data_IF_580736369219
#
_entry.id   IF_580736369219
#
_cell.length_a   1.000
_cell.length_b   1.000
_cell.length_c   1.000
_cell.angle_alpha   90.00
_cell.angle_beta   90.00
_cell.angle_gamma   90.00
#
_symmetry.space_group_name_H-M   'P 1'
#
loop_
_entity.id
_entity.type
_entity.pdbx_description
1 polymer ?
#
# COMPACT_ATOMS: atom_id res chain seq x y z
N UNK A 1 -15.54 13.05 25.27
CA UNK A 1 -14.18 13.43 25.09
C UNK A 1 -14.51 15.03 25.37
N UNK A 2 -12.62 14.96 25.64
CA UNK A 2 -13.10 16.10 26.25
C UNK A 2 -12.77 17.86 24.79
N UNK A 3 -13.65 18.81 25.16
CA UNK A 3 -13.91 19.37 23.87
C UNK A 3 -12.99 19.90 23.20
N UNK A 4 -11.61 21.02 24.32
CA UNK A 4 -10.59 20.95 23.86
C UNK A 4 -9.39 20.48 23.63
N UNK A 5 -9.50 19.23 23.77
CA UNK A 5 -8.67 17.53 23.51
C UNK A 5 -7.80 18.27 22.01
N UNK A 6 -6.73 17.94 21.97
CA UNK A 6 -6.09 17.98 20.82
C UNK A 6 -6.42 16.54 20.01
N UNK A 7 -6.80 15.39 20.55
CA UNK A 7 -7.44 14.56 19.71
C UNK A 7 -8.58 15.17 19.58
N UNK A 8 -9.54 15.27 19.75
CA UNK A 8 -10.89 15.77 19.62
C UNK A 8 -10.82 16.90 18.59
N UNK A 9 -9.94 17.93 18.48
CA UNK A 9 -9.68 18.67 17.34
C UNK A 9 -9.52 18.29 16.31
N UNK A 10 -8.26 17.63 16.04
CA UNK A 10 -7.87 16.43 14.92
C UNK A 10 -9.24 15.58 14.28
N UNK A 11 -10.38 15.55 15.30
CA UNK A 11 -10.87 13.93 14.35
C UNK A 11 -11.81 15.17 14.00
N UNK A 12 -12.58 16.14 14.90
CA UNK A 12 -13.32 17.62 14.39
C UNK A 12 -13.09 17.92 12.76
N UNK A 13 -11.34 18.12 12.30
CA UNK A 13 -10.91 18.74 11.37
C UNK A 13 -11.21 17.38 10.39
N UNK A 14 -10.93 16.14 10.67
CA UNK A 14 -11.38 14.66 9.57
C UNK A 14 -12.29 14.55 9.25
N UNK A 15 -13.56 14.60 10.38
CA UNK A 15 -14.74 14.37 10.02
C UNK A 15 -15.31 14.99 9.15
N UNK A 16 -15.32 16.31 9.14
CA UNK A 16 -15.81 17.67 8.52
C UNK A 16 -15.27 18.17 7.02
N UNK A 17 -13.66 17.41 6.95
CA UNK A 17 -12.42 17.94 5.67
C UNK A 17 -12.14 17.07 4.93
N UNK A 18 -12.22 15.91 4.85
CA UNK A 18 -11.86 14.70 4.03
C UNK A 18 -12.50 14.49 3.01
N UNK A 19 -13.57 15.17 2.57
CA UNK A 19 -14.02 15.54 1.31
C UNK A 19 -13.15 16.41 0.20
N UNK A 20 -12.86 17.13 1.33
CA UNK A 20 -11.93 18.57 0.56
C UNK A 20 -11.00 17.72 -0.10
N UNK A 21 -10.74 18.45 -1.38
CA UNK A 21 -9.09 18.40 -2.54
C UNK A 21 -8.23 18.58 -0.92
N UNK A 22 -7.12 17.76 -1.00
CA UNK A 22 -5.93 18.18 -0.35
C UNK A 22 -4.32 17.69 -0.79
N UNK A 23 -3.39 18.01 -1.03
CA UNK A 23 -1.97 17.40 -1.21
C UNK A 23 -1.72 16.36 -0.78
N UNK A 24 -1.16 15.29 -1.52
CA UNK A 24 -0.76 14.06 -1.51
C UNK A 24 0.12 13.58 -0.33
N UNK A 25 0.57 12.52 0.20
CA UNK A 25 1.69 12.32 1.42
C UNK A 25 3.00 12.77 0.60
N UNK A 26 2.96 13.39 -0.84
CA UNK A 26 4.08 13.62 -1.32
C UNK A 26 4.25 15.47 -1.46
N UNK A 27 3.07 15.59 -1.07
CA UNK A 27 2.86 17.21 -1.47
C UNK A 27 2.97 17.96 -3.00
N UNK A 28 2.16 16.80 -3.71
CA UNK A 28 2.55 17.17 -5.36
C UNK A 28 1.34 17.81 -5.75
N UNK A 29 0.63 16.90 -5.37
CA UNK A 29 -1.07 16.79 -6.58
C UNK A 29 -2.45 16.57 -5.05
N UNK A 30 -2.88 17.86 -5.87
CA UNK A 30 -4.00 18.69 -5.13
C UNK A 30 -5.17 18.23 -5.94
N UNK A 31 -5.96 16.84 -4.53
CA UNK A 31 -7.07 16.36 -5.08
C UNK A 31 -7.36 14.70 -3.90
N UNK A 32 -7.50 13.93 -4.61
CA UNK A 32 -8.60 12.78 -3.71
C UNK A 32 -7.38 11.62 -3.79
N UNK A 33 -6.82 10.95 -2.72
CA UNK A 33 -5.98 9.96 -2.45
C UNK A 33 -6.33 9.17 -1.46
N UNK A 34 -5.39 8.04 -2.09
CA UNK A 34 -6.43 6.45 -1.24
C UNK A 34 -5.96 6.70 0.16
N UNK A 35 -4.13 6.82 -0.15
CA UNK A 35 -3.37 6.87 1.50
C UNK A 35 -4.38 8.22 2.62
N UNK A 36 -5.06 9.09 2.08
CA UNK A 36 -5.73 10.21 2.62
C UNK A 36 -6.14 9.34 3.48
N UNK A 37 -7.63 8.97 2.54
CA UNK A 37 -8.82 8.17 2.86
C UNK A 37 -8.89 7.52 3.70
N UNK A 38 -7.77 6.37 3.80
CA UNK A 38 -7.79 5.66 4.64
C UNK A 38 -6.77 5.45 5.53
N UNK A 39 -5.94 6.82 6.08
CA UNK A 39 -5.64 7.31 7.17
C UNK A 39 -6.94 7.99 7.84
N UNK A 40 -7.53 8.93 7.28
CA UNK A 40 -9.07 9.56 8.07
C UNK A 40 -10.00 8.34 8.50
N UNK A 41 -10.29 7.21 7.45
CA UNK A 41 -11.16 5.83 7.60
C UNK A 41 -10.45 5.12 9.25
N UNK A 42 -9.37 5.40 9.26
CA UNK A 42 -8.20 4.37 10.81
C UNK A 42 -8.55 5.78 11.82
N UNK A 43 -8.43 6.85 11.45
CA UNK A 43 -8.22 7.75 12.37
C UNK A 43 -10.02 7.96 12.94
N UNK A 44 -11.09 8.04 12.07
CA UNK A 44 -12.71 8.84 12.15
C UNK A 44 -12.68 6.76 13.49
N UNK A 45 -12.42 6.16 12.71
CA UNK A 45 -13.04 4.55 13.43
C UNK A 45 -12.28 4.41 14.84
N UNK A 46 -10.82 4.62 15.02
CA UNK A 46 -10.49 5.07 16.70
C UNK A 46 -10.95 5.68 17.30
N UNK A 47 -11.30 6.44 16.91
CA UNK A 47 -11.69 8.27 17.08
C UNK A 47 -13.35 7.84 17.62
N UNK A 48 -14.22 7.21 16.83
CA UNK A 48 -15.32 6.51 17.59
C UNK A 48 -15.41 5.70 18.51
N UNK A 49 -13.90 4.76 18.70
CA UNK A 49 -14.05 3.73 20.02
C UNK A 49 -13.61 4.81 21.08
N UNK A 50 -12.76 5.78 21.14
CA UNK A 50 -12.55 5.97 22.34
C UNK A 50 -13.28 7.31 22.88
N UNK A 51 -14.15 7.71 21.76
CA UNK A 51 -15.24 8.93 22.12
C UNK A 51 -16.89 8.20 22.87
N UNK A 52 -17.03 7.08 22.60
CA UNK A 52 -17.93 5.99 23.55
C UNK A 52 -16.56 5.25 24.47
N UNK A 53 -15.75 5.47 24.80
CA UNK A 53 -15.11 4.63 26.08
C UNK A 53 -15.32 6.19 26.71
N UNK A 54 -15.41 7.81 26.19
CA UNK A 54 -15.25 8.44 27.29
C UNK A 54 -16.50 9.13 27.73
N UNK A 55 -17.75 8.30 27.10
CA UNK A 55 -19.11 8.38 27.23
C UNK A 55 -19.56 9.94 26.36
N UNK A 56 -19.03 9.97 25.22
CA UNK A 56 -19.34 10.82 23.84
C UNK A 56 -20.05 10.22 22.99
N UNK A 57 -21.02 10.05 23.48
CA UNK A 57 -21.75 9.06 22.26
C UNK A 57 -22.26 9.67 20.52
N UNK A 58 -22.44 11.09 21.11
CA UNK A 58 -22.70 12.06 20.11
C UNK A 58 -21.50 12.25 18.99
N UNK A 59 -20.38 12.32 19.77
CA UNK A 59 -19.00 12.29 18.69
C UNK A 59 -18.54 10.82 18.35
N UNK A 60 -19.29 9.79 18.95
CA UNK A 60 -18.75 8.45 18.64
C UNK A 60 -19.97 7.88 17.31
N UNK A 61 -20.75 8.41 17.09
CA UNK A 61 -21.98 8.51 15.81
C UNK A 61 -21.60 9.40 14.92
N UNK A 62 -21.04 10.54 14.98
CA UNK A 62 -20.65 11.19 14.11
C UNK A 62 -19.58 10.49 13.17
N UNK A 63 -18.39 10.71 13.95
CA UNK A 63 -16.86 10.00 13.63
C UNK A 63 -17.32 8.27 12.56
N UNK A 64 -18.38 7.82 13.49
CA UNK A 64 -18.54 6.18 12.74
C UNK A 64 -19.14 6.75 11.93
N UNK A 65 -20.39 7.65 11.30
CA UNK A 65 -21.25 7.82 10.05
C UNK A 65 -19.98 8.38 9.02
N UNK A 66 -18.57 9.42 9.23
CA UNK A 66 -18.01 9.89 8.45
C UNK A 66 -17.14 8.30 8.16
N UNK A 67 -16.59 7.28 9.17
CA UNK A 67 -16.18 6.35 8.23
C UNK A 67 -16.73 5.24 8.03
N UNK A 68 -17.89 5.51 7.60
CA UNK A 68 -18.61 4.79 6.70
C UNK A 68 -18.62 5.82 5.11
N UNK A 69 -19.02 6.76 5.29
CA UNK A 69 -18.65 7.00 4.03
C UNK A 69 -17.41 7.13 2.99
N UNK A 70 -16.41 7.52 4.01
CA UNK A 70 -15.49 7.23 3.42
C UNK A 70 -15.17 5.49 2.97
N UNK A 71 -15.31 4.58 3.67
CA UNK A 71 -15.12 3.37 3.22
C UNK A 71 -16.07 3.32 2.24
N UNK A 72 -17.45 3.43 1.42
CA UNK A 72 -18.39 3.56 0.80
C UNK A 72 -17.66 4.66 -0.51
N UNK A 73 -16.64 5.43 -0.19
CA UNK A 73 -15.93 5.84 -1.29
C UNK A 73 -14.32 5.74 -2.02
N UNK A 74 -14.13 4.62 -0.86
CA UNK A 74 -12.28 3.77 -1.32
C UNK A 74 -12.72 3.16 -2.70
N UNK A 75 -13.69 2.62 -2.54
CA UNK A 75 -14.08 1.48 -3.84
C UNK A 75 -13.69 2.60 -5.12
N UNK A 76 -14.15 3.83 -5.47
CA UNK A 76 -13.72 4.83 -6.36
C UNK A 76 -12.51 4.37 -6.96
N UNK A 77 -11.78 4.22 -6.19
CA UNK A 77 -9.94 4.19 -6.31
C UNK A 77 -9.73 3.16 -6.73
N UNK A 78 -10.72 2.03 -6.89
CA UNK A 78 -10.51 0.54 -7.62
C UNK A 78 -10.63 0.85 -9.18
N UNK A 79 -8.97 0.40 -9.85
CA UNK A 79 -9.43 0.67 -11.14
C UNK A 79 -10.32 -0.29 -12.06
N UNK A 80 -11.48 -0.37 -12.56
CA UNK A 80 -12.34 -0.85 -13.71
C UNK A 80 -11.37 -1.98 -14.50
N UNK A 81 -10.12 -1.72 -15.37
CA UNK A 81 -9.20 -2.48 -15.91
C UNK A 81 -9.19 -3.77 -15.19
N UNK A 82 -8.66 -3.84 -13.97
CA UNK A 82 -7.85 -4.66 -13.28
C UNK A 82 -7.77 -5.02 -12.31
N UNK A 83 -8.15 -4.18 -11.23
CA UNK A 83 -8.98 -4.29 -9.70
C UNK A 83 -7.71 -3.67 -9.36
N UNK A 84 -6.97 -2.87 -9.64
CA UNK A 84 -5.51 -2.04 -8.75
C UNK A 84 -6.35 -1.14 -8.32
N UNK A 85 -5.91 -0.80 -6.93
CA UNK A 85 -6.20 0.21 -6.45
C UNK A 85 -5.24 1.37 -6.93
N UNK A 86 -5.77 2.46 -7.22
CA UNK A 86 -5.03 3.67 -7.86
C UNK A 86 -5.11 4.73 -6.80
N UNK A 87 -3.67 5.58 -6.53
CA UNK A 87 -3.62 5.84 -5.31
C UNK A 87 -4.61 7.50 -5.20
N UNK A 88 -4.84 7.83 -6.16
CA UNK A 88 -5.37 9.11 -6.77
C UNK A 88 -6.75 8.96 -7.42
N UNK A 89 -7.91 9.89 -7.86
CA UNK A 89 -8.64 9.52 -8.53
C UNK A 89 -8.50 10.22 -9.65
N UNK A 90 -8.68 9.80 -10.81
CA UNK A 90 -8.61 9.93 -12.57
C UNK A 90 -7.04 10.76 -12.59
N UNK A 91 -6.27 9.80 -12.59
CA UNK A 91 -4.85 9.68 -12.70
C UNK A 91 -4.15 10.62 -13.99
N UNK A 92 -5.15 10.58 -15.04
CA UNK A 92 -4.60 10.59 -16.03
C UNK A 92 -4.32 12.35 -16.03
N UNK A 93 -5.23 13.14 -15.17
CA UNK A 93 -5.40 14.28 -15.21
C UNK A 93 -3.85 15.19 -14.71
N UNK A 94 -2.83 14.07 -14.35
CA UNK A 94 -1.98 14.35 -13.68
C UNK A 94 -0.28 13.95 -14.32
N UNK A 95 -1.16 13.48 -15.60
CA UNK A 95 0.03 12.49 -16.16
C UNK A 95 0.77 10.88 -15.60
N UNK A 96 -0.23 10.50 -14.81
CA UNK A 96 0.13 9.08 -14.13
C UNK A 96 -0.63 8.53 -14.07
N UNK A 97 0.18 7.43 -13.99
CA UNK A 97 -0.36 5.71 -14.17
C UNK A 97 -1.78 5.39 -13.07
N UNK A 98 -1.39 6.22 -11.62
CA UNK A 98 -2.09 5.71 -10.60
C UNK A 98 -0.98 4.79 -9.82
N UNK A 99 -0.38 4.47 -10.04
CA UNK A 99 0.59 3.19 -9.35
C UNK A 99 1.59 3.84 -8.66
N UNK A 100 1.08 3.98 -7.24
CA UNK A 100 2.11 4.85 -5.98
C UNK A 100 2.37 3.61 -4.90
N UNK A 101 3.51 4.03 -4.40
CA UNK A 101 3.92 3.67 -2.94
C UNK A 101 2.63 4.10 -1.78
N UNK A 102 2.29 5.19 -2.10
CA UNK A 102 1.02 5.52 -1.46
C UNK A 102 -0.33 4.36 -1.00
N UNK A 103 -0.25 3.48 -2.13
CA UNK A 103 -1.19 2.29 -1.71
C UNK A 103 -0.51 1.66 -0.42
N UNK A 104 0.72 1.04 -0.66
CA UNK A 104 1.20 0.43 0.15
C UNK A 104 1.26 0.73 1.37
N UNK A 105 1.93 2.06 1.62
CA UNK A 105 2.18 2.91 2.85
C UNK A 105 0.39 2.64 3.82
N UNK A 106 -0.91 3.65 3.09
CA UNK A 106 -1.51 3.30 3.47
C UNK A 106 -2.46 2.25 4.12
N UNK A 107 -1.92 0.90 3.38
CA UNK A 107 -2.89 -0.18 3.59
C UNK A 107 -1.87 -0.52 5.55
N UNK A 108 -0.46 0.06 5.41
CA UNK A 108 0.00 0.13 6.53
C UNK A 108 -0.23 0.97 7.80
N UNK A 109 -0.39 1.81 7.38
CA UNK A 109 -1.37 3.01 8.69
C UNK A 109 -2.36 2.86 8.78
N UNK A 110 -3.26 2.44 7.69
CA UNK A 110 -4.66 2.45 8.36
C UNK A 110 -4.46 0.93 9.47
N UNK A 111 -4.16 0.37 9.38
CA UNK A 111 -3.70 -1.02 10.49
C UNK A 111 -4.63 -1.87 10.44
N UNK A 112 -5.47 -1.63 8.97
CA UNK A 112 -6.15 -3.17 8.25
C UNK A 112 -5.56 -4.20 8.04
N UNK A 113 -6.23 -5.36 8.83
CA UNK A 113 -5.52 -6.58 9.17
C UNK A 113 -6.36 -7.75 8.09
N UNK A 114 -5.57 -8.72 7.99
CA UNK A 114 -6.12 -10.00 6.62
C UNK A 114 -6.40 -9.08 5.35
N UNK A 115 -7.72 -9.65 5.12
CA UNK A 115 -8.60 -9.69 3.99
C UNK A 115 -9.01 -8.59 3.60
N UNK A 116 -9.88 -8.17 4.44
CA UNK A 116 -10.90 -6.53 4.10
C UNK A 116 -10.79 -6.04 2.79
N UNK A 117 -11.13 -5.81 2.52
CA UNK A 117 -10.87 -5.06 0.72
C UNK A 117 -9.59 -3.80 0.78
N UNK A 118 -9.44 -3.37 1.59
CA UNK A 118 -8.54 -2.73 2.38
C UNK A 118 -6.75 -3.09 2.93
N UNK A 119 -7.40 -4.40 3.11
CA UNK A 119 -5.95 -4.93 4.29
C UNK A 119 -4.89 -5.51 3.42
N UNK A 120 -3.99 -6.30 3.77
CA UNK A 120 -2.79 -6.51 3.21
C UNK A 120 -3.12 -7.86 2.66
N UNK A 121 -3.63 -8.51 3.03
CA UNK A 121 -4.27 -9.82 1.93
C UNK A 121 -5.51 -9.75 1.18
N UNK A 122 -6.01 -8.38 0.84
CA UNK A 122 -6.93 -8.07 -0.03
C UNK A 122 -6.91 -8.58 -1.59
N UNK A 123 -7.35 -8.99 -2.43
CA UNK A 123 -7.45 -9.18 -3.72
C UNK A 123 -6.73 -8.04 -4.57
N UNK A 124 -7.49 -7.10 -4.10
CA UNK A 124 -7.33 -5.29 -4.57
C UNK A 124 -5.79 -5.14 -4.32
N UNK A 125 -5.36 -5.32 -3.18
CA UNK A 125 -4.12 -4.52 -2.35
C UNK A 125 -2.68 -5.50 -3.34
N UNK A 126 -2.66 -7.07 -3.28
CA UNK A 126 -2.17 -8.23 -3.75
C UNK A 126 -1.98 -7.71 -5.18
N UNK A 127 -2.78 -7.17 -6.14
CA UNK A 127 -2.83 -6.86 -7.50
C UNK A 127 -1.70 -5.49 -7.71
N UNK A 128 -2.42 -5.25 -6.61
CA UNK A 128 -1.68 -3.39 -6.72
C UNK A 128 0.04 -3.32 -6.80
N UNK A 129 0.22 -4.33 -5.51
CA UNK A 129 1.71 -4.90 -5.20
C UNK A 129 2.72 -4.99 -6.46
N UNK A 130 1.75 -6.16 -6.89
CA UNK A 130 2.76 -6.44 -8.33
C UNK A 130 3.05 -5.05 -9.26
N UNK A 131 1.48 -4.69 -9.63
CA UNK A 131 1.69 -3.93 -10.56
C UNK A 131 2.84 -2.57 -10.34
N UNK A 132 2.62 -2.14 -9.31
CA UNK A 132 3.43 -0.87 -8.64
C UNK A 132 5.05 -1.61 -8.60
N UNK A 133 5.39 -2.99 -8.03
CA UNK A 133 6.48 -3.21 -8.45
C UNK A 133 6.98 -4.13 -9.83
N UNK A 134 6.22 -3.91 -10.78
CA UNK A 134 6.48 -4.52 -11.97
C UNK A 134 6.79 -2.80 -12.95
N UNK A 135 6.37 -1.58 -12.20
CA UNK A 135 6.34 -0.92 -13.01
C UNK A 135 7.71 -0.22 -12.62
N UNK A 136 8.78 -0.50 -11.75
CA UNK A 136 10.07 -0.18 -11.83
C UNK A 136 10.88 -1.28 -12.02
N UNK A 137 10.83 -2.49 -12.22
CA UNK A 137 11.79 -3.48 -13.08
C UNK A 137 12.55 -3.24 -13.98
N UNK A 138 12.14 -2.53 -15.12
CA UNK A 138 12.95 -1.52 -15.96
C UNK A 138 12.78 -0.31 -15.45
N UNK A 139 12.19 0.90 -14.92
CA UNK A 139 12.52 1.99 -14.65
C UNK A 139 14.17 2.39 -14.52
N UNK A 140 14.45 1.68 -13.04
CA UNK A 140 16.16 1.92 -12.74
C UNK A 140 16.97 0.78 -13.38
N UNK A 141 18.25 1.42 -13.74
CA UNK A 141 18.86 0.76 -14.07
C UNK A 141 19.61 -0.15 -12.61
N UNK A 142 19.46 0.18 -11.37
CA UNK A 142 19.85 -1.30 -10.46
C UNK A 142 18.92 -2.25 -10.26
N UNK A 143 17.94 -2.43 -11.23
CA UNK A 143 16.83 -3.26 -10.99
C UNK A 143 17.14 -4.10 -12.19
N UNK A 144 18.02 -3.79 -13.68
CA UNK A 144 18.33 -4.45 -14.97
C UNK A 144 18.17 -6.04 -14.74
N UNK A 145 17.39 -6.79 -15.89
CA UNK A 145 17.93 -8.13 -15.58
C UNK A 145 16.92 -8.89 -14.68
N UNK A 146 16.53 -8.43 -13.28
CA UNK A 146 15.61 -9.20 -12.65
C UNK A 146 13.93 -9.04 -12.88
N UNK A 147 13.03 -10.49 -12.96
CA UNK A 147 11.66 -10.58 -13.99
C UNK A 147 11.06 -10.93 -12.73
N UNK A 148 11.44 -11.99 -11.52
CA UNK A 148 10.71 -12.75 -10.37
C UNK A 148 11.12 -11.98 -9.48
N UNK A 149 12.03 -11.44 -8.91
CA UNK A 149 12.59 -11.91 -7.24
C UNK A 149 11.95 -9.74 -6.95
N UNK A 150 12.40 -9.46 -5.72
CA UNK A 150 11.96 -8.25 -5.00
C UNK A 150 13.20 -7.08 -6.00
N UNK A 151 12.13 -5.90 -6.23
CA UNK A 151 13.70 -4.74 -7.10
C UNK A 151 13.41 -3.54 -5.83
N UNK A 152 14.07 -2.60 -6.37
CA UNK A 152 13.87 -1.29 -5.63
C UNK A 152 12.99 -1.09 -6.16
N UNK A 153 12.31 -0.10 -5.35
CA UNK A 153 11.01 0.50 -5.61
C UNK A 153 10.79 2.29 -5.72
N UNK A 154 10.45 2.92 -6.52
CA UNK A 154 10.34 4.61 -5.64
C UNK A 154 9.04 5.01 -5.34
N UNK A 155 8.43 6.58 -5.57
CA UNK A 155 7.11 6.91 -5.36
C UNK A 155 6.24 6.31 -6.07
N UNK A 156 6.56 6.72 -7.38
CA UNK A 156 5.54 6.47 -8.90
C UNK A 156 6.80 6.43 -10.17
N UNK A 157 5.81 5.50 -10.99
CA UNK A 157 7.28 5.46 -12.23
C UNK A 157 7.27 7.21 -12.59
N UNK A 158 6.54 7.82 -12.58
CA UNK A 158 6.50 9.32 -13.61
C UNK A 158 7.85 10.45 -12.65
N UNK A 159 7.91 9.74 -11.43
CA UNK A 159 8.83 10.66 -10.59
C UNK A 159 9.59 11.24 -11.55
N UNK A 160 9.89 12.63 -11.26
CA UNK A 160 11.22 13.47 -11.23
C UNK A 160 11.78 14.02 -10.34
N UNK A 161 11.45 13.65 -8.83
CA UNK A 161 12.40 14.20 -7.82
C UNK A 161 13.82 13.66 -7.57
N UNK A 162 14.19 14.75 -7.45
CA UNK A 162 15.55 13.31 -7.37
C UNK A 162 16.56 13.45 -5.95
N UNK A 163 15.87 14.14 -5.09
CA UNK A 163 16.30 14.50 -3.76
C UNK A 163 16.70 15.94 -3.10
N UNK A 164 16.83 16.96 -4.29
CA UNK A 164 17.14 18.13 -3.97
C UNK A 164 16.16 19.04 -4.98
N UNK A 165 15.72 18.53 -6.40
CA UNK A 165 15.46 19.06 -7.26
C UNK A 165 14.45 18.05 -8.70
N UNK A 166 14.16 19.08 -9.38
CA UNK A 166 13.64 18.17 -10.49
C UNK A 166 14.31 17.24 -11.52
N UNK A 167 14.73 16.48 -12.01
CA UNK A 167 15.26 15.75 -12.76
C UNK A 167 14.51 13.99 -13.15
N UNK A 168 15.28 13.16 -12.35
CA UNK A 168 15.03 11.55 -12.54
C UNK A 168 13.95 11.10 -11.40
N UNK A 169 13.39 10.56 -10.61
CA UNK A 169 12.76 9.51 -9.87
C UNK A 169 13.99 8.70 -9.58
N UNK A 170 13.83 8.49 -8.15
CA UNK A 170 14.55 7.52 -7.54
C UNK A 170 13.86 6.29 -7.22
N UNK A 171 14.64 5.21 -6.52
CA UNK A 171 14.31 4.12 -5.63
C UNK A 171 14.59 4.57 -4.11
N UNK A 172 13.02 4.71 -3.12
CA UNK A 172 13.11 5.10 -2.30
C UNK A 172 13.37 3.55 -0.88
N UNK A 173 14.19 4.15 0.15
CA UNK A 173 13.99 2.60 1.30
C UNK A 173 12.61 2.57 1.64
N UNK A 174 12.28 3.35 2.32
CA UNK A 174 10.87 3.33 2.55
C UNK A 174 9.76 2.62 1.93
N UNK A 175 9.80 3.17 0.49
CA UNK A 175 9.34 2.40 -0.29
C UNK A 175 8.94 1.17 -0.57
N UNK A 176 10.13 0.82 -0.93
CA UNK A 176 10.78 -0.75 -1.08
C UNK A 176 10.50 -1.25 0.33
N UNK A 177 10.64 -1.03 1.35
CA UNK A 177 10.52 -1.72 2.64
C UNK A 177 8.79 -1.62 2.43
N UNK A 178 7.75 -0.73 2.30
CA UNK A 178 6.28 -1.04 2.53
C UNK A 178 5.83 -2.42 1.67
N UNK A 179 6.21 -2.53 0.35
CA UNK A 179 5.88 -3.84 0.01
C UNK A 179 6.72 -4.64 1.02
N UNK A 180 7.56 -5.03 1.34
CA UNK A 180 7.98 -6.22 2.23
C UNK A 180 6.63 -6.29 3.39
N UNK A 181 6.57 -5.13 3.87
CA UNK A 181 5.81 -4.71 5.34
C UNK A 181 4.49 -5.12 4.92
N UNK A 182 3.43 -4.90 3.52
CA UNK A 182 2.69 -5.51 3.31
C UNK A 182 2.48 -6.91 2.99
N UNK A 183 3.34 -7.85 2.63
CA UNK A 183 3.51 -8.56 2.14
C UNK A 183 3.77 -9.16 3.62
N UNK A 184 4.45 -9.00 4.40
CA UNK A 184 4.66 -10.12 6.27
C UNK A 184 3.41 -9.57 6.76
N UNK A 185 2.50 -8.38 6.79
CA UNK A 185 1.17 -8.78 7.06
C UNK A 185 0.31 -9.85 6.60
N UNK A 186 0.21 -9.90 5.14
CA UNK A 186 -0.41 -10.87 4.15
C UNK A 186 -0.37 -12.41 4.64
N UNK A 187 1.31 -12.32 4.65
CA UNK A 187 1.94 -13.72 5.21
C UNK A 187 1.27 -14.26 6.83
N UNK A 188 1.36 -12.98 7.89
CA UNK A 188 0.47 -13.11 9.01
C UNK A 188 -0.94 -13.78 9.28
N UNK A 189 -1.45 -12.63 8.10
CA UNK A 189 -3.08 -13.46 7.86
C UNK A 189 -2.99 -15.22 7.26
N UNK A 190 -2.87 -15.44 6.15
CA UNK A 190 -2.49 -16.74 5.63
C UNK A 190 -2.29 -17.42 6.66
N UNK A 191 -0.82 -17.25 7.33
CA UNK A 191 -0.55 -18.67 8.50
C UNK A 191 -1.33 -18.69 9.54
N UNK A 192 -1.47 -17.39 10.41
CA UNK A 192 -2.65 -17.56 11.21
C UNK A 192 -4.01 -17.96 11.46
N UNK A 193 -4.55 -17.53 10.19
CA UNK A 193 -6.40 -17.78 10.09
C UNK A 193 -6.08 -18.90 9.09
N UNK A 194 -4.59 -19.87 8.52
CA UNK A 194 -5.20 -20.93 7.42
C UNK A 194 -6.13 -20.47 6.27
N UNK A 195 -5.82 -19.10 5.79
CA UNK A 195 -7.02 -18.91 4.78
C UNK A 195 -6.65 -19.61 3.60
N UNK A 196 -7.32 -20.01 2.88
CA UNK A 196 -7.74 -20.62 1.76
C UNK A 196 -7.01 -18.90 0.61
N UNK A 197 -6.09 -19.92 -0.42
CA UNK A 197 -5.93 -18.57 -1.49
C UNK A 197 -7.27 -19.11 -2.36
N UNK A 198 -7.68 -18.22 -3.04
CA UNK A 198 -8.82 -18.17 -4.13
C UNK A 198 -8.19 -17.17 -5.28
N UNK A 199 -7.78 -17.93 -6.69
CA UNK A 199 -7.42 -17.61 -7.65
C UNK A 199 -8.41 -17.15 -7.86
N UNK A 200 -8.39 -15.54 -8.55
CA UNK A 200 -9.87 -14.68 -9.29
C UNK A 200 -8.68 -14.07 -10.65
N UNK A 201 -9.56 -13.35 -11.14
CA UNK A 201 -9.35 -12.79 -12.26
C UNK A 201 -8.16 -11.29 -11.71
N UNK A 202 -8.64 -10.63 -10.43
CA UNK A 202 -8.00 -9.91 -9.86
C UNK A 202 -6.65 -10.10 -9.24
N UNK A 203 -6.34 -11.40 -8.73
CA UNK A 203 -5.02 -11.63 -8.13
C UNK A 203 -4.37 -12.49 -9.12
N UNK A 204 -5.45 -13.20 -9.73
CA UNK A 204 -4.50 -14.05 -10.77
C UNK A 204 -2.88 -13.57 -11.12
N UNK A 205 -3.05 -12.12 -11.58
CA UNK A 205 -1.49 -11.91 -12.24
C UNK A 205 -0.68 -11.85 -11.36
N UNK A 206 -0.58 -11.83 -9.83
CA UNK A 206 0.21 -11.76 -8.87
C UNK A 206 0.57 -12.72 -8.18
N UNK A 207 -0.35 -14.28 -8.04
CA UNK A 207 0.11 -15.45 -7.91
C UNK A 207 0.60 -16.16 -8.93
N UNK A 208 0.37 -15.46 -10.29
CA UNK A 208 0.78 -16.09 -11.28
C UNK A 208 2.53 -16.07 -11.02
N UNK A 209 2.83 -14.83 -10.89
CA UNK A 209 4.70 -14.62 -10.74
C UNK A 209 5.58 -15.96 -9.43
N UNK A 210 4.68 -16.39 -8.33
CA UNK A 210 5.31 -17.60 -7.87
C UNK A 210 4.88 -19.24 -9.07
N UNK A 211 3.37 -19.21 -9.57
CA UNK A 211 2.95 -20.25 -10.26
C UNK A 211 2.55 -20.10 -11.44
N UNK A 212 3.31 -19.88 -12.34
CA UNK A 212 2.26 -19.88 -13.58
C UNK A 212 1.62 -20.35 -14.38
N UNK A 213 0.76 -21.86 -13.79
CA UNK A 213 0.56 -22.57 -13.88
C UNK A 213 -1.14 -22.36 -13.15
N UNK A 214 -1.28 -21.34 -12.14
CA UNK A 214 -2.60 -20.74 -11.55
C UNK A 214 -3.65 -20.51 -12.47
N UNK A 215 -4.77 -20.81 -12.13
CA UNK A 215 -6.04 -20.57 -13.02
C UNK A 215 -7.31 -19.87 -12.11
N UNK A 216 -8.01 -19.21 -13.02
CA UNK A 216 -9.29 -18.39 -11.89
C UNK A 216 -10.08 -19.92 -11.81
N UNK A 217 -10.87 -19.58 -10.74
CA UNK A 217 -11.37 -20.18 -9.56
C UNK A 217 -10.74 -21.54 -9.05
N UNK A 218 -10.00 -21.58 -8.79
CA UNK A 218 -8.71 -22.56 -8.19
C UNK A 218 -9.00 -21.87 -7.15
N UNK A 219 -8.87 -23.01 -5.79
CA UNK A 219 -8.47 -22.71 -4.50
C UNK A 219 -7.80 -23.70 -3.73
N UNK A 220 -6.65 -23.15 -3.39
CA UNK A 220 -5.45 -23.55 -2.41
C UNK A 220 -5.97 -23.93 -0.72
N UNK A 221 -5.56 -24.49 -0.10
CA UNK A 221 -5.85 -24.66 1.35
C UNK A 221 -4.79 -25.18 2.09
N UNK A 222 -4.23 -24.53 3.12
CA UNK A 222 -3.24 -24.89 4.14
C UNK A 222 -2.57 -26.60 3.69
N UNK A 223 -3.72 -27.48 3.73
CA UNK A 223 -3.37 -28.70 3.47
C UNK A 223 -2.54 -29.34 2.07
N UNK A 224 -2.95 -28.32 1.35
CA UNK A 224 -2.44 -28.36 -0.81
C UNK A 224 -0.56 -27.91 -0.15
N UNK A 225 -0.25 -28.90 -1.09
CA UNK A 225 1.26 -28.92 -1.14
C UNK A 225 1.91 -27.41 -1.53
N UNK A 226 0.61 -27.08 -3.23
CA UNK A 226 0.65 -26.05 -3.66
C UNK A 226 -0.13 -24.67 -2.58
N UNK A 227 -0.46 -24.84 -1.96
CA UNK A 227 -0.40 -23.17 -0.91
C UNK A 227 0.73 -23.39 -0.06
N UNK A 228 1.50 -24.30 0.30
CA UNK A 228 2.36 -24.28 1.19
C UNK A 228 3.89 -23.28 0.28
N UNK A 229 3.56 -24.01 -0.81
CA UNK A 229 4.68 -23.79 -1.88
C UNK A 229 4.32 -21.88 -2.46
N UNK A 230 3.05 -21.45 -2.50
CA UNK A 230 2.81 -20.42 -3.01
C UNK A 230 3.13 -19.21 -1.51
N UNK A 231 3.08 -19.65 -0.22
CA UNK A 231 3.17 -18.69 1.26
C UNK A 231 4.56 -18.90 1.23
N UNK A 232 5.69 -19.86 0.68
CA UNK A 232 6.92 -19.69 0.74
C UNK A 232 7.37 -19.24 -0.44
N UNK A 233 6.79 -19.13 -1.76
CA UNK A 233 7.27 -18.25 -2.41
C UNK A 233 6.87 -16.25 -1.92
N UNK A 234 5.61 -16.42 -1.21
CA UNK A 234 5.23 -14.87 -0.74
C UNK A 234 6.35 -14.41 0.11
N UNK A 235 6.82 -15.52 1.21
CA UNK A 235 7.82 -15.20 2.24
C UNK A 235 9.20 -14.72 1.74
N UNK A 236 9.80 -15.52 0.47
CA UNK A 236 11.29 -14.81 -0.10
C UNK A 236 10.97 -13.52 -0.96
N UNK A 237 9.41 -13.69 -1.96
CA UNK A 237 9.32 -12.25 -2.15
C UNK A 237 9.52 -11.13 -1.27
N UNK A 238 9.30 -11.13 0.27
CA UNK A 238 9.21 -10.33 1.41
C UNK A 238 10.83 -10.35 1.27
N UNK A 239 11.32 -10.87 1.71
CA UNK A 239 12.83 -11.32 1.85
C UNK A 239 13.80 -10.68 1.24
N UNK A 240 13.49 -10.70 0.01
CA UNK A 240 14.13 -10.22 -1.49
C UNK A 240 13.88 -8.76 -1.06
N UNK A 241 13.22 -7.80 -0.72
CA UNK A 241 13.21 -6.41 -0.55
C UNK A 241 13.98 -5.87 0.74
N UNK A 242 14.35 -6.49 1.66
CA UNK A 242 15.08 -6.53 3.01
C UNK A 242 16.68 -6.79 2.21
N UNK A 243 16.93 -7.50 1.27
CA UNK A 243 17.73 -7.76 0.94
C UNK A 243 18.17 -6.84 0.29
N UNK A 244 17.41 -6.43 -1.12
CA UNK A 244 17.48 -4.77 -1.62
C UNK A 244 18.01 -3.60 -1.03
N UNK A 245 17.37 -3.59 0.05
CA UNK A 245 17.68 -2.30 1.15
C UNK A 245 19.24 -2.66 1.63
N UNK A 246 19.48 -3.72 2.15
CA UNK A 246 20.52 -4.30 2.61
C UNK A 246 21.89 -4.01 1.74
N UNK A 247 21.70 -3.88 0.23
CA UNK A 247 22.37 -3.95 -0.46
C UNK A 247 22.95 -3.00 -1.05
N UNK A 248 21.48 -1.85 -0.62
CA UNK A 248 22.31 -0.41 -1.12
C UNK A 248 22.48 0.56 0.14
N UNK A 249 22.14 0.10 1.04
CA UNK A 249 21.75 0.74 2.47
C UNK A 249 23.61 1.28 2.69
N UNK A 250 23.67 3.03 3.06
CA UNK A 250 24.59 3.48 3.52
C UNK A 250 25.84 2.92 4.27
N UNK A 251 27.10 3.27 4.77
CA UNK A 251 27.78 3.10 6.08
C UNK A 251 27.23 3.05 7.08
N UNK A 252 27.51 1.64 7.91
CA UNK A 252 26.98 1.59 9.26
C UNK A 252 25.29 1.06 8.95
N UNK A 253 25.13 1.10 7.83
CA UNK A 253 23.30 0.71 7.72
C UNK A 253 22.77 1.85 7.76
N UNK A 254 22.74 3.21 7.74
CA UNK A 254 22.29 4.39 6.88
C UNK A 254 21.58 3.94 5.76
N UNK A 255 19.99 4.49 6.18
CA UNK A 255 19.21 4.93 5.33
C UNK A 255 19.11 6.22 5.26
N UNK A 256 19.45 6.77 3.78
CA UNK A 256 19.06 8.38 3.46
C UNK A 256 17.58 7.80 2.82
N UNK A 257 17.05 9.28 1.94
CA UNK A 257 15.87 9.68 1.84
C UNK A 257 15.86 8.03 0.30
N UNK A 258 16.84 8.54 -0.40
CA UNK A 258 16.86 7.83 -1.54
C UNK A 258 17.72 6.65 -1.88
N UNK A 259 17.49 5.59 -3.10
CA UNK A 259 19.22 5.24 -3.54
C UNK A 259 18.93 5.71 -4.77
N UNK A 260 20.50 6.24 -5.78
CA UNK A 260 20.31 6.57 -6.93
C UNK A 260 20.37 5.36 -8.55
N UNK A 261 19.16 5.58 -8.42
CA UNK A 261 18.57 4.73 -9.74
C UNK A 261 20.12 4.13 -10.67
N UNK A 262 20.64 4.62 -10.77
CA UNK A 262 21.94 4.07 -11.67
C UNK A 262 23.05 3.29 -10.64
N UNK A 263 23.71 3.90 -9.53
CA UNK A 263 24.77 3.48 -8.81
C UNK A 263 24.17 2.63 -7.76
N UNK A 264 23.16 2.93 -7.43
CA UNK A 264 22.35 1.87 -5.67
C UNK A 264 23.53 2.67 -4.78
N UNK A 265 24.08 4.01 -4.81
CA UNK A 265 24.90 4.81 -3.67
C UNK A 265 23.29 5.64 -3.02
N UNK A 266 23.21 5.57 -1.87
CA UNK A 266 22.38 6.47 -0.86
C UNK A 266 22.23 7.69 -1.02
N UNK A 267 21.15 8.81 -1.22
CA UNK A 267 21.18 10.24 -1.47
C UNK A 267 19.74 10.60 -1.19
#
# INVERSE_FOLDING_TARGET
MPAESVIKADLEYVARYWKENSFDLWEEIDGHHFFTYVACLAALSRGATLATKLGDTSAAEFYSAQAFQIEGELHSFVSTKNGVVLAYKEPGQFNRTGLDAAVPLGVLISGAQGSSDWGPASDHILATLKAYVDSFRDEYKINQGEKKLAVATGRYAEDVYDGIGVSTGNPWYLTTLSVSHVIARALQYYTSTQSPIWINHINKPFWAQFDEKVHVGEVFTHRDKRWRRLISELARWSEGFWQVVQKYQGVHGQLDEQVNRDTGLPQ
#
